data_IF_398741587761
#
_entry.id   IF_398741587761
#
_cell.length_a   1.000
_cell.length_b   1.000
_cell.length_c   1.000
_cell.angle_alpha   90.00
_cell.angle_beta   90.00
_cell.angle_gamma   90.00
#
_symmetry.space_group_name_H-M   'P 1'
#
loop_
_entity.id
_entity.type
_entity.pdbx_description
1 polymer ?
#
# COMPACT_ATOMS: atom_id res chain seq x y z
N UNK A 1 -33.97 -44.00 -6.85
CA UNK A 1 -32.39 -44.05 -7.16
C UNK A 1 -31.65 -42.36 -6.98
N UNK A 2 -31.00 -42.36 -6.17
CA UNK A 2 -30.17 -40.76 -5.96
C UNK A 2 -29.46 -40.54 -7.21
N UNK A 3 -30.36 -39.46 -8.10
CA UNK A 3 -29.10 -38.63 -9.15
C UNK A 3 -28.02 -38.26 -7.90
N UNK A 4 -26.77 -39.30 -7.93
CA UNK A 4 -25.38 -38.10 -7.04
C UNK A 4 -24.71 -37.36 -8.25
N UNK A 5 -25.40 -35.94 -8.15
CA UNK A 5 -24.64 -34.85 -8.06
C UNK A 5 -23.06 -35.06 -9.03
N UNK A 6 -23.10 -34.57 -10.27
CA UNK A 6 -22.22 -34.14 -10.79
C UNK A 6 -21.95 -32.73 -10.79
N UNK A 7 -21.18 -32.32 -9.11
CA UNK A 7 -20.89 -31.46 -8.97
C UNK A 7 -19.49 -30.75 -10.16
N UNK A 8 -19.37 -29.11 -10.15
CA UNK A 8 -18.50 -28.64 -11.69
C UNK A 8 -16.96 -28.75 -10.33
N UNK A 9 -16.32 -29.74 -11.01
CA UNK A 9 -14.78 -29.64 -10.54
C UNK A 9 -14.13 -28.57 -10.34
N UNK A 10 -13.59 -28.08 -9.33
CA UNK A 10 -12.79 -26.90 -9.15
C UNK A 10 -11.71 -26.85 -10.09
N UNK A 11 -11.86 -25.13 -10.52
CA UNK A 11 -10.44 -25.09 -11.80
C UNK A 11 -9.18 -25.09 -10.78
N UNK A 12 -8.31 -26.06 -11.46
CA UNK A 12 -6.60 -25.91 -10.87
C UNK A 12 -6.27 -24.36 -10.84
N UNK A 13 -6.19 -23.44 -10.55
CA UNK A 13 -5.14 -22.54 -10.67
C UNK A 13 -4.11 -22.20 -9.86
N UNK A 14 -3.12 -22.07 -10.95
CA UNK A 14 -1.31 -22.11 -10.00
C UNK A 14 -0.99 -20.95 -9.83
N UNK A 15 -0.23 -20.46 -8.93
CA UNK A 15 0.11 -19.38 -8.28
C UNK A 15 1.72 -19.74 -8.04
N UNK A 16 2.27 -18.27 -8.50
CA UNK A 16 4.07 -18.20 -8.37
C UNK A 16 4.11 -16.59 -8.19
N UNK A 17 5.84 -17.26 -7.26
CA UNK A 17 6.30 -15.85 -7.07
C UNK A 17 7.72 -15.75 -7.23
N UNK A 18 7.82 -14.26 -7.87
CA UNK A 18 8.75 -14.30 -8.45
C UNK A 18 9.62 -13.02 -8.14
N UNK A 19 10.47 -12.95 -7.24
CA UNK A 19 11.44 -11.74 -6.82
C UNK A 19 12.63 -12.18 -6.58
N UNK A 20 13.52 -11.01 -6.43
CA UNK A 20 14.81 -11.03 -6.17
C UNK A 20 15.48 -12.33 -5.15
N UNK A 21 14.52 -12.85 -4.47
CA UNK A 21 14.49 -14.13 -3.09
C UNK A 21 13.76 -15.17 -4.07
N UNK A 22 13.50 -15.79 -4.97
CA UNK A 22 13.43 -16.81 -5.58
C UNK A 22 14.45 -17.85 -5.76
N UNK A 23 14.29 -18.48 -5.00
CA UNK A 23 15.84 -19.90 -5.40
C UNK A 23 15.67 -20.10 -7.01
N UNK A 24 17.07 -20.46 -7.24
CA UNK A 24 17.78 -20.74 -8.78
C UNK A 24 16.72 -21.69 -9.48
N UNK A 25 16.33 -22.57 -8.48
CA UNK A 25 15.57 -23.77 -8.76
C UNK A 25 13.87 -23.48 -9.09
N UNK A 26 12.94 -22.91 -7.99
CA UNK A 26 12.08 -22.60 -8.18
C UNK A 26 12.22 -21.36 -9.18
N UNK A 27 12.78 -20.26 -9.96
CA UNK A 27 12.79 -20.02 -10.83
C UNK A 27 13.30 -20.45 -12.25
N UNK A 28 13.65 -21.90 -12.09
CA UNK A 28 13.45 -22.38 -13.59
C UNK A 28 12.30 -23.55 -13.44
N UNK A 29 11.83 -23.79 -12.43
CA UNK A 29 9.97 -24.68 -12.12
C UNK A 29 9.37 -23.31 -13.00
N UNK A 30 9.34 -22.11 -12.74
CA UNK A 30 8.29 -21.12 -13.38
C UNK A 30 9.10 -20.72 -14.54
N UNK A 31 9.89 -20.98 -15.40
CA UNK A 31 9.86 -20.90 -16.76
C UNK A 31 9.46 -22.13 -17.69
N UNK A 32 9.85 -23.45 -17.20
CA UNK A 32 9.56 -24.96 -17.23
C UNK A 32 7.81 -24.80 -17.21
N UNK A 33 7.09 -24.75 -16.00
CA UNK A 33 5.70 -24.51 -15.66
C UNK A 33 5.44 -23.62 -15.22
N UNK A 34 5.22 -22.14 -16.11
CA UNK A 34 4.53 -20.58 -16.01
C UNK A 34 3.28 -21.19 -14.79
N UNK A 35 2.76 -20.03 -13.87
CA UNK A 35 1.64 -20.00 -13.13
C UNK A 35 0.49 -19.72 -13.98
N UNK A 36 -0.61 -19.69 -13.57
CA UNK A 36 -1.40 -18.88 -14.30
C UNK A 36 -1.55 -17.59 -13.27
N UNK A 37 -1.45 -17.58 -12.28
CA UNK A 37 -1.12 -16.20 -11.40
C UNK A 37 0.26 -15.97 -11.09
N UNK A 38 1.45 -14.86 -11.92
CA UNK A 38 2.92 -14.45 -11.36
C UNK A 38 2.67 -13.60 -10.17
N UNK A 39 3.18 -13.58 -9.16
CA UNK A 39 3.46 -12.15 -8.09
C UNK A 39 4.88 -12.32 -8.34
N UNK A 40 4.94 -10.82 -8.98
CA UNK A 40 6.76 -10.36 -9.17
C UNK A 40 6.42 -8.70 -8.66
N UNK A 41 7.61 -8.44 -8.73
CA UNK A 41 8.28 -7.15 -8.58
C UNK A 41 8.52 -6.67 -9.64
N UNK A 42 8.41 -5.27 -9.98
CA UNK A 42 8.97 -4.57 -11.10
C UNK A 42 10.58 -4.81 -11.78
N UNK A 43 11.49 -4.91 -10.83
CA UNK A 43 12.76 -5.22 -10.90
C UNK A 43 12.80 -6.50 -11.39
N UNK A 44 11.94 -7.34 -10.70
CA UNK A 44 11.58 -9.28 -11.41
C UNK A 44 11.50 -9.29 -12.53
N UNK A 45 10.22 -8.63 -12.85
CA UNK A 45 9.52 -8.14 -14.62
C UNK A 45 10.80 -7.78 -15.14
N UNK A 46 10.92 -6.45 -14.85
CA UNK A 46 12.08 -6.29 -15.87
C UNK A 46 13.00 -7.38 -16.51
N UNK A 47 13.82 -7.93 -15.17
CA UNK A 47 14.56 -9.19 -15.55
C UNK A 47 14.31 -10.29 -16.69
N UNK A 48 12.91 -10.49 -16.17
CA UNK A 48 12.24 -11.70 -16.88
C UNK A 48 12.24 -10.77 -18.35
N UNK A 49 11.75 -9.57 -18.89
CA UNK A 49 11.55 -9.30 -20.10
C UNK A 49 12.76 -9.15 -21.07
N UNK A 50 14.00 -9.16 -19.97
CA UNK A 50 15.00 -9.33 -20.56
C UNK A 50 16.46 -10.74 -20.59
N UNK A 51 15.16 -11.57 -20.50
CA UNK A 51 15.86 -12.87 -20.53
C UNK A 51 15.25 -14.04 -21.18
N UNK A 52 15.68 -15.03 -21.48
CA UNK A 52 14.82 -16.09 -22.04
C UNK A 52 13.30 -16.07 -20.97
N UNK A 53 13.24 -16.07 -19.82
CA UNK A 53 11.95 -16.07 -19.10
C UNK A 53 10.78 -15.49 -19.96
N UNK A 54 11.21 -14.27 -20.54
CA UNK A 54 10.27 -13.64 -21.40
C UNK A 54 9.07 -14.00 -21.79
N UNK A 55 9.19 -15.68 -22.47
CA UNK A 55 8.59 -16.48 -23.72
C UNK A 55 7.78 -16.94 -22.31
N UNK A 56 7.50 -17.42 -21.29
CA UNK A 56 6.50 -17.13 -20.21
C UNK A 56 5.44 -16.07 -20.38
N UNK A 57 5.58 -14.59 -20.82
CA UNK A 57 4.65 -13.60 -20.64
C UNK A 57 4.05 -13.71 -21.41
N UNK A 58 4.41 -14.36 -21.96
CA UNK A 58 3.31 -14.32 -24.08
C UNK A 58 2.03 -14.16 -24.22
N UNK A 59 1.83 -14.82 -23.01
CA UNK A 59 -0.05 -14.94 -23.11
C UNK A 59 -0.66 -14.08 -21.61
N UNK A 60 0.42 -13.56 -21.33
CA UNK A 60 -0.25 -12.57 -20.24
C UNK A 60 -1.77 -11.99 -20.78
N UNK A 61 -2.82 -11.53 -19.94
CA UNK A 61 -3.81 -11.34 -20.56
C UNK A 61 -4.30 -9.83 -19.69
N UNK A 62 -3.86 -9.81 -18.32
CA UNK A 62 -3.82 -8.88 -17.33
C UNK A 62 -2.75 -8.66 -16.38
N UNK A 63 -2.26 -7.43 -15.96
CA UNK A 63 -1.28 -6.55 -15.21
C UNK A 63 -2.24 -5.93 -14.14
N UNK A 64 -1.79 -6.55 -12.72
CA UNK A 64 -2.33 -5.96 -11.70
C UNK A 64 -0.82 -5.12 -11.21
N UNK A 65 -1.28 -3.58 -11.35
CA UNK A 65 0.06 -3.28 -10.00
C UNK A 65 -0.76 -2.47 -9.04
N UNK A 66 -0.30 -3.02 -7.41
CA UNK A 66 -0.77 -2.85 -6.41
C UNK A 66 0.14 -1.63 -6.10
N UNK A 67 -0.54 -0.95 -4.69
CA UNK A 67 0.20 0.14 -4.37
C UNK A 67 0.82 1.10 -5.66
N UNK A 68 -0.04 1.39 -6.40
CA UNK A 68 0.10 2.39 -7.71
C UNK A 68 0.92 3.60 -7.15
N UNK A 69 0.29 4.30 -5.87
CA UNK A 69 0.56 5.42 -5.36
C UNK A 69 1.99 5.67 -4.90
N UNK A 70 3.12 4.02 -4.60
CA UNK A 70 4.30 4.60 -4.28
C UNK A 70 5.10 4.29 -5.59
N UNK A 71 4.58 4.02 -6.64
CA UNK A 71 5.21 4.25 -8.00
C UNK A 71 5.21 5.95 -9.13
N UNK A 72 3.50 6.26 -8.80
CA UNK A 72 3.40 7.35 -9.49
C UNK A 72 4.63 8.42 -9.11
N UNK A 73 5.19 8.81 -10.29
CA UNK A 73 6.43 9.85 -9.66
C UNK A 73 7.59 9.87 -8.93
N UNK A 74 7.79 8.25 -9.25
CA UNK A 74 9.55 7.65 -9.28
C UNK A 74 10.26 6.95 -9.94
N UNK A 75 11.83 7.12 -10.31
CA UNK A 75 12.28 6.38 -11.05
C UNK A 75 12.09 4.95 -11.47
N UNK A 76 11.42 4.32 -10.22
CA UNK A 76 11.25 2.63 -10.30
C UNK A 76 9.79 3.08 -11.46
N UNK A 77 8.77 3.96 -10.88
CA UNK A 77 7.82 3.95 -11.76
C UNK A 77 7.98 4.46 -12.79
N UNK A 78 9.07 5.10 -13.03
CA UNK A 78 9.01 5.16 -14.65
C UNK A 78 10.15 3.91 -15.44
N UNK A 79 10.36 3.38 -14.69
CA UNK A 79 10.88 2.29 -15.24
C UNK A 79 9.65 0.72 -15.06
N UNK A 80 9.15 0.65 -14.45
CA UNK A 80 7.68 -0.13 -14.88
C UNK A 80 6.71 0.30 -15.65
N UNK A 81 6.90 1.44 -15.86
CA UNK A 81 6.29 2.32 -17.42
C UNK A 81 6.50 1.48 -18.75
N UNK A 82 8.04 1.49 -19.09
CA UNK A 82 8.81 0.80 -19.58
C UNK A 82 8.92 -0.42 -19.74
N UNK A 83 9.01 -1.14 -18.79
CA UNK A 83 8.99 -2.89 -19.00
C UNK A 83 7.39 -2.93 -18.87
N UNK A 84 6.46 -2.10 -18.82
CA UNK A 84 5.01 -2.51 -19.30
C UNK A 84 4.81 -2.19 -20.40
N UNK A 85 5.05 -1.24 -21.21
CA UNK A 85 5.07 -1.11 -22.78
C UNK A 85 5.72 -2.16 -23.87
N UNK A 86 7.05 -3.04 -22.67
CA UNK A 86 7.90 -3.70 -23.35
C UNK A 86 7.43 -5.15 -23.39
N UNK A 87 6.40 -5.59 -22.12
CA UNK A 87 5.29 -6.31 -21.80
C UNK A 87 4.51 -6.28 -23.35
N UNK A 88 3.90 -5.05 -23.48
CA UNK A 88 2.50 -4.93 -24.15
C UNK A 88 2.86 -4.99 -25.59
N UNK A 89 4.08 -5.25 -26.36
CA UNK A 89 5.11 -5.48 -27.30
C UNK A 89 5.13 -6.72 -27.32
N UNK A 90 5.16 -7.66 -26.42
CA UNK A 90 5.60 -9.31 -27.28
C UNK A 90 3.91 -9.72 -26.95
N UNK A 91 3.30 -9.03 -26.74
CA UNK A 91 1.62 -9.40 -26.79
C UNK A 91 0.92 -9.52 -27.77
N UNK A 92 -0.01 -10.33 -28.34
CA UNK A 92 -1.04 -10.21 -29.36
C UNK A 92 -1.49 -8.71 -29.53
N UNK A 93 -1.92 -8.40 -28.25
CA UNK A 93 -3.10 -7.41 -27.66
C UNK A 93 -2.43 -6.45 -26.52
N UNK A 94 -2.43 -5.73 -25.59
CA UNK A 94 -2.16 -4.98 -24.88
C UNK A 94 -2.70 -5.53 -23.65
N UNK A 95 -2.13 -6.19 -22.45
CA UNK A 95 -2.65 -6.41 -21.40
C UNK A 95 -3.66 -5.37 -20.90
N UNK A 96 -4.74 -6.18 -19.87
CA UNK A 96 -5.57 -4.99 -19.05
C UNK A 96 -4.70 -4.42 -18.04
N UNK A 97 -4.52 -3.57 -18.02
CA UNK A 97 -3.80 -2.77 -16.56
C UNK A 97 -4.86 -2.41 -15.69
N UNK A 98 -4.34 -2.92 -14.50
CA UNK A 98 -5.98 -2.75 -13.28
C UNK A 98 -4.66 -1.68 -12.20
N UNK A 99 -5.01 -0.62 -11.58
CA UNK A 99 -3.82 -0.40 -10.91
C UNK A 99 -4.88 -0.21 -8.84
N UNK A 100 -4.32 -0.58 -8.03
CA UNK A 100 -5.16 -0.57 -6.93
C UNK A 100 -4.25 0.42 -6.24
N UNK A 101 -5.00 1.31 -5.45
CA UNK A 101 -4.24 1.86 -4.30
C UNK A 101 -5.73 2.20 -2.83
N UNK A 102 -5.18 2.53 -1.72
CA UNK A 102 -6.30 3.25 -0.75
C UNK A 102 -5.99 4.33 -0.94
N UNK A 103 -5.32 4.97 -1.18
CA UNK A 103 -4.38 6.47 -0.87
C UNK A 103 -4.43 7.69 -2.28
N UNK A 104 -5.02 8.25 -3.01
CA UNK A 104 -4.44 9.08 -3.97
C UNK A 104 -4.98 10.33 -4.38
N UNK A 105 -4.23 11.75 -3.85
CA UNK A 105 -4.73 12.67 -4.29
C UNK A 105 -4.92 12.81 -5.46
N UNK A 106 -3.78 12.54 -6.10
CA UNK A 106 -4.07 13.08 -7.70
C UNK A 106 -4.80 11.47 -8.93
N UNK A 107 -5.69 11.05 -8.82
CA UNK A 107 -6.38 9.92 -9.53
C UNK A 107 -6.32 10.02 -10.91
N UNK A 108 -6.44 11.19 -11.64
CA UNK A 108 -5.94 11.53 -12.95
C UNK A 108 -4.52 11.65 -13.35
N UNK A 109 -3.70 11.65 -12.40
CA UNK A 109 -2.20 11.39 -12.71
C UNK A 109 -1.83 9.97 -12.61
N UNK A 110 -2.33 9.25 -11.38
CA UNK A 110 -2.50 7.99 -11.74
C UNK A 110 -2.86 7.13 -12.80
N UNK A 111 -3.99 7.29 -13.33
CA UNK A 111 -4.54 6.67 -14.16
C UNK A 111 -3.82 7.07 -15.16
N UNK A 112 -3.27 8.05 -15.90
CA UNK A 112 -2.25 8.51 -17.37
C UNK A 112 -0.53 8.01 -16.48
N UNK A 113 -0.20 7.57 -15.62
CA UNK A 113 0.66 6.57 -15.03
C UNK A 113 0.35 5.16 -15.34
N UNK A 114 -0.55 4.63 -15.08
CA UNK A 114 -0.93 3.01 -15.71
C UNK A 114 -1.20 3.12 -17.01
N UNK A 115 -2.18 3.63 -17.77
CA UNK A 115 -3.10 3.31 -19.01
C UNK A 115 -1.89 3.88 -20.15
N UNK A 116 -0.90 4.89 -19.73
CA UNK A 116 0.15 5.69 -20.74
C UNK A 116 -0.08 6.10 -21.77
N UNK A 117 -0.55 5.46 -22.98
CA UNK A 117 -1.85 6.45 -24.07
C UNK A 117 -2.86 5.82 -24.06
N UNK A 118 -3.69 4.75 -23.59
CA UNK A 118 -4.60 3.81 -23.03
C UNK A 118 -5.29 4.48 -21.87
N UNK A 119 -7.04 4.53 -22.08
CA UNK A 119 -8.39 5.30 -21.14
C UNK A 119 -7.81 4.18 -20.38
N UNK A 120 -8.31 5.18 -18.91
CA UNK A 120 -8.25 4.34 -17.76
C UNK A 120 -9.65 4.56 -17.42
N UNK A 121 -10.43 4.02 -17.20
CA UNK A 121 -11.47 3.80 -16.12
C UNK A 121 -11.68 4.28 -14.44
N UNK A 122 -11.17 5.08 -14.20
CA UNK A 122 -11.29 5.30 -12.80
C UNK A 122 -12.42 5.02 -11.77
N UNK A 123 -12.40 4.27 -10.80
CA UNK A 123 -13.78 3.38 -10.21
C UNK A 123 -13.20 3.85 -8.76
N UNK A 124 -13.87 4.65 -7.90
CA UNK A 124 -13.26 5.20 -6.93
C UNK A 124 -14.82 5.18 -5.71
N UNK A 125 -14.80 4.98 -4.68
CA UNK A 125 -15.89 4.67 -4.01
C UNK A 125 -15.80 5.76 -2.87
N UNK A 126 -16.02 6.49 -2.16
CA UNK A 126 -16.30 7.01 -0.89
C UNK A 126 -16.34 5.87 0.32
N UNK A 127 -15.39 5.61 1.09
CA UNK A 127 -15.51 4.62 2.36
C UNK A 127 -15.49 5.24 3.24
N UNK A 128 -16.47 4.98 4.61
CA UNK A 128 -16.22 5.97 5.52
C UNK A 128 -15.53 5.28 6.56
N UNK A 129 -13.94 5.54 6.83
CA UNK A 129 -13.25 5.21 7.38
C UNK A 129 -13.14 5.36 9.13
N UNK A 130 -13.64 4.50 9.94
CA UNK A 130 -13.68 5.00 11.14
C UNK A 130 -12.26 4.42 12.01
N UNK A 131 -11.73 5.53 12.36
CA UNK A 131 -10.38 4.81 13.12
C UNK A 131 -10.67 5.37 14.56
N UNK A 132 -10.11 3.94 14.96
CA UNK A 132 -10.01 3.81 16.64
C UNK A 132 -8.64 3.71 16.52
N UNK A 133 -8.11 4.84 16.68
CA UNK A 133 -6.58 4.82 16.74
C UNK A 133 -6.06 5.45 18.26
N UNK A 134 -4.97 4.63 19.68
CA UNK A 134 -4.78 5.48 20.29
C UNK A 134 -3.48 5.36 20.47
N UNK A 135 -2.76 6.01 20.96
CA UNK A 135 -1.24 6.60 21.48
C UNK A 135 -0.96 6.79 22.97
N UNK A 136 -0.28 5.41 22.98
CA UNK A 136 0.43 5.03 24.29
C UNK A 136 1.48 5.05 24.39
N UNK A 137 2.27 6.61 25.40
CA UNK A 137 3.33 6.76 26.17
C UNK A 137 3.30 5.89 26.75
N UNK A 138 4.50 4.99 27.91
CA UNK A 138 4.25 3.63 29.07
C UNK A 138 5.29 5.11 29.91
N UNK A 139 5.76 6.36 28.95
CA UNK A 139 7.14 6.72 30.21
C UNK A 139 6.38 8.05 30.48
N UNK A 140 6.86 8.71 31.64
CA UNK A 140 6.29 10.04 31.97
C UNK A 140 6.50 11.24 30.80
N UNK A 141 7.82 10.99 30.41
CA UNK A 141 8.78 12.11 29.56
C UNK A 141 9.11 11.39 28.52
N UNK A 142 9.18 11.59 27.21
CA UNK A 142 10.30 11.67 26.14
C UNK A 142 11.25 12.49 25.91
N UNK A 143 11.38 13.44 26.55
CA UNK A 143 12.69 14.09 26.72
C UNK A 143 13.86 13.40 27.65
N UNK A 144 13.25 12.85 28.21
CA UNK A 144 14.32 12.32 29.68
C UNK A 144 14.42 10.77 28.93
N UNK A 145 14.83 10.34 27.98
CA UNK A 145 15.52 8.96 27.25
C UNK A 145 16.98 8.60 27.77
N UNK A 146 17.30 8.64 29.20
CA UNK A 146 18.18 8.36 29.98
C UNK A 146 18.88 7.47 28.57
N UNK A 147 20.20 7.34 27.99
CA UNK A 147 20.88 7.56 26.97
C UNK A 147 21.27 5.55 26.93
N UNK A 148 21.01 5.13 26.20
CA UNK A 148 21.40 3.80 25.73
C UNK A 148 21.34 2.50 26.66
N UNK A 149 21.75 2.72 28.45
CA UNK A 149 21.85 1.71 28.94
C UNK A 149 20.54 1.25 29.92
N UNK A 150 19.77 1.65 29.95
CA UNK A 150 18.65 1.84 30.83
C UNK A 150 17.53 0.38 30.63
N UNK A 151 17.46 -0.32 29.67
CA UNK A 151 16.48 -1.07 29.64
C UNK A 151 17.05 -2.27 30.31
N UNK A 152 17.47 -2.17 31.69
CA UNK A 152 18.09 -3.77 32.40
C UNK A 152 17.73 -3.30 33.69
N UNK A 153 17.21 -2.93 34.49
CA UNK A 153 17.10 -2.48 36.06
C UNK A 153 15.91 -1.81 35.83
N UNK A 154 14.87 -2.85 36.85
CA UNK A 154 13.46 -2.10 37.59
C UNK A 154 13.98 -1.30 38.80
N UNK A 155 14.22 0.13 38.23
CA UNK A 155 14.00 1.04 39.54
C UNK A 155 13.33 1.80 39.03
N UNK A 156 11.58 1.68 39.79
CA UNK A 156 11.13 3.01 39.94
C UNK A 156 11.28 2.65 41.85
N UNK A 157 11.95 3.19 42.09
CA UNK A 157 11.86 3.06 44.09
C UNK A 157 11.21 4.58 44.67
N UNK A 158 10.49 4.19 45.46
CA UNK A 158 9.64 5.30 46.03
C UNK A 158 10.60 6.32 46.92
N UNK A 159 10.81 7.64 46.76
CA UNK A 159 11.70 8.46 47.53
C UNK A 159 11.84 10.07 46.83
N UNK A 160 11.05 10.68 47.11
CA UNK A 160 11.17 11.75 47.87
C UNK A 160 11.90 13.15 46.88
N UNK A 161 11.34 14.46 47.32
CA UNK A 161 11.55 15.62 46.31
C UNK A 161 12.37 16.68 46.62
N UNK A 162 13.29 17.01 45.80
CA UNK A 162 13.45 18.68 45.67
C UNK A 162 14.49 19.07 44.96
N UNK A 163 13.81 20.10 44.31
CA UNK A 163 14.48 21.33 43.81
C UNK A 163 13.96 21.89 42.21
N UNK A 164 13.75 23.31 42.96
CA UNK A 164 12.87 24.08 41.44
C UNK A 164 13.46 24.07 40.45
N UNK A 165 12.91 24.25 39.10
CA UNK A 165 12.93 24.88 37.77
C UNK A 165 11.89 24.93 37.10
N UNK A 166 11.85 26.66 36.71
CA UNK A 166 10.41 27.14 36.13
C UNK A 166 10.05 26.25 35.01
N UNK A 167 8.62 26.02 35.23
CA UNK A 167 7.57 25.34 34.26
C UNK A 167 7.89 26.26 33.21
N UNK A 168 7.85 26.09 31.24
CA UNK A 168 7.79 26.87 30.08
C UNK A 168 6.50 26.53 30.58
N UNK A 169 5.50 27.78 30.14
CA UNK A 169 4.17 27.87 30.28
C UNK A 169 3.74 27.67 29.02
N UNK A 170 3.48 26.75 28.43
CA UNK A 170 2.80 26.37 27.01
C UNK A 170 1.26 26.67 27.66
N UNK A 171 0.53 27.52 26.27
CA UNK A 171 -0.88 27.67 26.80
C UNK A 171 -1.75 26.44 26.52
N UNK A 172 -2.68 26.79 27.36
CA UNK A 172 -3.80 25.67 27.68
C UNK A 172 -4.28 25.59 26.31
N UNK A 173 -4.49 24.03 25.85
CA UNK A 173 -4.66 23.21 24.64
C UNK A 173 -5.90 24.27 23.82
N UNK A 174 -5.76 24.66 22.51
CA UNK A 174 -7.16 25.02 22.36
C UNK A 174 -8.13 23.71 22.02
N UNK A 175 -9.52 23.93 22.04
CA UNK A 175 -9.96 23.39 21.83
C UNK A 175 -10.51 22.49 20.44
N UNK A 176 -10.50 21.64 20.10
CA UNK A 176 -10.08 21.00 18.25
C UNK A 176 -11.53 21.42 18.15
N UNK A 177 -11.97 21.95 17.24
CA UNK A 177 -13.39 22.04 16.80
C UNK A 177 -14.02 20.58 16.51
N UNK A 178 -15.21 20.60 16.85
CA UNK A 178 -15.83 18.95 16.28
C UNK A 178 -16.34 19.37 14.61
N UNK A 179 -16.00 18.32 13.79
CA UNK A 179 -15.98 18.43 12.30
C UNK A 179 -17.40 17.62 11.76
N UNK A 180 -18.36 17.70 12.61
CA UNK A 180 -19.40 17.42 12.66
C UNK A 180 -20.91 18.77 13.21
N UNK A 181 -19.79 20.17 13.15
CA UNK A 181 -20.62 21.26 13.08
C UNK A 181 -21.37 21.65 12.32
N UNK A 182 -22.19 21.91 11.91
CA UNK A 182 -22.92 22.64 10.22
C UNK A 182 -22.64 23.72 10.50
N UNK A 183 -21.69 24.18 9.08
CA UNK A 183 -21.74 25.56 9.32
C UNK A 183 -23.28 26.77 9.32
N UNK A 184 -24.25 26.56 9.41
CA UNK A 184 -25.15 27.20 8.76
C UNK A 184 -26.52 27.52 9.82
N UNK A 185 -26.07 27.46 10.95
CA UNK A 185 -27.28 27.49 12.12
C UNK A 185 -27.27 28.67 13.20
N UNK A 186 -27.51 30.22 12.27
CA UNK A 186 -28.07 31.24 13.36
C UNK A 186 -27.39 31.88 14.47
N UNK A 187 -26.82 33.00 14.30
CA UNK A 187 -26.87 33.83 15.70
C UNK A 187 -28.65 34.43 16.84
N UNK A 188 -28.87 34.38 17.65
CA UNK A 188 -29.59 34.87 18.20
C UNK A 188 -28.94 36.19 18.74
N UNK A 189 -29.52 37.32 18.10
CA UNK A 189 -30.20 38.63 18.15
C UNK A 189 -30.83 38.56 20.00
N UNK A 190 -29.84 39.28 20.86
CA UNK A 190 -29.69 40.17 21.97
C UNK A 190 -30.71 41.30 21.87
N UNK A 191 -31.74 41.20 22.88
CA UNK A 191 -32.71 42.18 23.03
C UNK A 191 -31.76 43.44 24.08
N UNK A 192 -31.97 45.06 24.17
CA UNK A 192 -31.27 45.50 24.94
C UNK A 192 -30.96 46.79 24.58
#
# INVERSE_FOLDING_TARGET
>A
AADTENAPEEPLITVGVRSGDTPARERRQLISNPPDILITTPESLYLMLTSSARDTLAGVTTVIVDEIHNLAATKRGAHLAVSLERLDALLPEPAQRIGLSATIENPDAVARFLGGVQPVNIVSKPVPKRWDLSLSVPVPDMAALGGANDYGQGLYGPGEAAGGAPKPAFPAAMPVADPSADPSAESPSTPG
#
